data_IF_832438074154
#
_entry.id   IF_832438074154
#
_cell.length_a   1.000
_cell.length_b   1.000
_cell.length_c   1.000
_cell.angle_alpha   90.00
_cell.angle_beta   90.00
_cell.angle_gamma   90.00
#
_symmetry.space_group_name_H-M   'P 1'
#
loop_
_entity.id
_entity.type
_entity.pdbx_description
1 polymer ?
#
# COMPACT_ATOMS: atom_id res chain seq x y z
N UNK A 1 -6.67 1.68 -6.55
CA UNK A 1 -5.68 1.47 -5.41
C UNK A 1 -4.29 0.45 -5.91
N UNK A 2 -4.30 -0.49 -6.23
CA UNK A 2 -3.55 -1.49 -6.88
C UNK A 2 -2.72 -1.04 -7.87
N UNK A 3 -3.03 -0.03 -8.71
CA UNK A 3 -1.70 0.53 -9.69
C UNK A 3 -1.39 1.44 -9.09
N UNK A 4 -1.44 1.98 -7.96
CA UNK A 4 -0.66 2.88 -7.44
C UNK A 4 0.50 2.13 -6.25
N UNK A 5 -0.07 0.67 -5.84
CA UNK A 5 0.71 0.18 -5.01
C UNK A 5 1.65 -0.54 -6.20
N UNK A 6 1.08 -0.89 -7.59
CA UNK A 6 2.34 -1.55 -8.47
C UNK A 6 3.17 -0.36 -8.73
N UNK A 7 3.30 0.67 -8.97
CA UNK A 7 3.63 1.80 -9.40
C UNK A 7 5.07 1.51 -8.79
N UNK A 8 4.54 1.96 -6.96
CA UNK A 8 5.64 2.27 -6.37
C UNK A 8 6.53 1.24 -5.96
N UNK A 9 5.77 -0.71 -6.22
CA UNK A 9 6.88 -1.15 -5.82
C UNK A 9 7.59 -2.06 -7.28
N UNK A 10 7.26 -1.54 -8.85
CA UNK A 10 7.75 -1.70 -9.63
C UNK A 10 7.44 -2.94 -9.93
N UNK A 11 6.36 -3.77 -9.81
CA UNK A 11 5.91 -5.18 -9.72
C UNK A 11 3.99 -4.65 -10.31
N UNK A 12 3.95 -5.39 -11.50
CA UNK A 12 2.68 -5.63 -11.88
C UNK A 12 1.96 -6.59 -10.76
N UNK A 13 1.28 -6.03 -9.79
CA UNK A 13 0.60 -6.86 -9.18
C UNK A 13 -0.96 -5.99 -8.67
N UNK A 14 -2.27 -6.96 -7.74
CA UNK A 14 -3.43 -7.09 -7.92
C UNK A 14 -4.14 -7.34 -8.92
N UNK A 15 -3.61 -7.18 -10.10
CA UNK A 15 -5.05 -7.95 -10.84
C UNK A 15 -5.46 -9.28 -10.67
N UNK A 16 -4.94 -10.34 -9.37
CA UNK A 16 -5.26 -11.15 -9.12
C UNK A 16 -4.73 -11.74 -7.64
N UNK A 17 -5.28 -12.19 -6.96
CA UNK A 17 -5.10 -12.70 -5.52
C UNK A 17 -3.24 -13.06 -5.47
N UNK A 18 -3.36 -14.42 -6.60
CA UNK A 18 -2.20 -15.19 -7.32
C UNK A 18 -0.86 -14.37 -7.05
N UNK A 19 -0.94 -13.03 -8.00
CA UNK A 19 0.33 -12.17 -8.20
C UNK A 19 0.70 -11.42 -7.30
N UNK A 20 0.06 -11.28 -5.68
CA UNK A 20 0.57 -10.77 -4.26
C UNK A 20 0.83 -11.70 -4.19
N UNK A 21 -0.03 -12.89 -3.44
CA UNK A 21 0.44 -14.27 -3.10
C UNK A 21 1.89 -14.69 -3.31
N UNK A 22 2.14 -15.12 -4.62
CA UNK A 22 3.49 -15.38 -4.80
C UNK A 22 4.71 -14.91 -4.13
N UNK A 23 4.67 -13.44 -3.86
CA UNK A 23 5.27 -12.36 -3.46
C UNK A 23 5.83 -12.89 -1.98
N UNK A 24 4.57 -13.35 -1.41
CA UNK A 24 4.91 -13.67 0.09
C UNK A 24 5.38 -14.97 0.53
N UNK A 25 5.64 -15.98 -0.38
CA UNK A 25 6.12 -16.91 -0.40
C UNK A 25 7.52 -16.56 -0.39
N UNK A 26 8.19 -15.62 -0.66
CA UNK A 26 9.42 -15.32 -0.77
C UNK A 26 10.23 -14.27 0.43
N UNK A 27 11.40 -14.43 0.72
CA UNK A 27 11.58 -13.53 1.28
C UNK A 27 12.46 -12.23 0.63
N UNK A 28 12.61 -12.66 -0.42
CA UNK A 28 12.76 -11.97 -1.51
C UNK A 28 12.08 -10.46 -2.07
N UNK A 29 11.07 -10.55 -1.84
CA UNK A 29 10.41 -9.51 -1.73
C UNK A 29 9.52 -8.56 -0.30
N UNK A 30 10.76 -8.62 0.87
CA UNK A 30 10.02 -8.33 1.65
C UNK A 30 9.98 -6.66 1.93
N UNK A 31 10.12 -5.92 1.65
CA UNK A 31 9.90 -4.44 1.43
C UNK A 31 8.65 -4.48 0.62
N UNK A 32 8.50 -5.13 -0.74
CA UNK A 32 6.99 -5.24 -1.52
C UNK A 32 6.01 -6.11 -0.77
N UNK A 33 6.36 -6.66 0.09
CA UNK A 33 5.31 -7.69 0.70
C UNK A 33 4.83 -6.48 2.19
N UNK A 34 5.44 -5.70 2.11
CA UNK A 34 5.10 -4.89 3.54
C UNK A 34 4.03 -3.98 2.30
N UNK A 35 4.32 -3.24 1.57
CA UNK A 35 3.60 -2.32 0.73
C UNK A 35 2.11 -3.16 0.62
N UNK A 36 2.28 -4.51 -0.14
CA UNK A 36 1.08 -5.26 -0.66
C UNK A 36 0.32 -5.77 0.86
N UNK A 37 0.72 -5.56 2.07
CA UNK A 37 -0.01 -5.77 3.08
C UNK A 37 -0.64 -4.95 3.44
N UNK A 38 0.60 -3.60 3.59
CA UNK A 38 -0.58 -2.51 4.52
C UNK A 38 -1.70 -1.98 2.96
N UNK A 39 -1.78 -2.48 1.87
CA UNK A 39 -2.68 -1.98 0.76
C UNK A 39 -3.96 -2.59 1.54
N UNK A 40 -3.66 -3.99 1.58
CA UNK A 40 -5.04 -5.14 2.17
C UNK A 40 -5.45 -5.04 3.74
N UNK A 41 -4.17 -4.36 4.36
CA UNK A 41 -4.60 -3.50 5.51
C UNK A 41 -5.52 -2.22 6.14
N UNK A 42 -5.18 -1.69 4.77
CA UNK A 42 -5.79 -0.45 4.49
C UNK A 42 -7.43 -0.99 3.62
N UNK A 43 -7.67 -1.74 3.31
CA UNK A 43 -8.72 -2.12 2.37
C UNK A 43 -9.72 -2.78 3.56
N UNK A 44 -8.96 -3.83 4.39
CA UNK A 44 -9.89 -4.09 5.47
C UNK A 44 -10.24 -3.24 6.59
N UNK A 45 -9.43 -2.48 7.30
CA UNK A 45 -10.37 -1.17 7.84
C UNK A 45 -11.12 -0.16 7.17
N UNK A 46 -10.94 -0.07 5.58
CA UNK A 46 -11.78 0.89 5.13
C UNK A 46 -13.31 -0.34 5.18
N UNK A 47 -13.75 -1.66 4.61
CA UNK A 47 -14.57 -2.47 5.00
C UNK A 47 -15.21 -1.77 6.33
N UNK A 48 -13.84 -2.51 7.47
CA UNK A 48 -14.61 -2.38 9.15
C UNK A 48 -15.48 -0.76 8.99
N UNK A 49 -14.61 0.00 8.81
CA UNK A 49 -15.14 1.35 8.73
C UNK A 49 -16.95 1.68 8.42
N UNK A 50 -16.49 1.06 6.86
CA UNK A 50 -18.00 1.07 6.09
C UNK A 50 -19.22 0.22 6.63
N UNK A 51 -19.30 -1.01 7.01
CA UNK A 51 -20.12 -1.84 7.57
C UNK A 51 -20.31 -1.71 9.34
N UNK A 52 -19.27 -1.74 10.01
CA UNK A 52 -19.25 -1.67 11.48
C UNK A 52 -18.95 -0.41 12.39
N UNK A 53 -18.95 0.70 11.79
CA UNK A 53 -18.20 1.82 11.98
C UNK A 53 -18.37 3.73 11.76
N UNK A 54 -20.40 2.56 10.77
CA UNK A 54 -20.78 3.92 10.33
C UNK A 54 -19.86 5.01 9.59
N UNK A 55 -18.68 4.42 8.83
CA UNK A 55 -18.10 5.06 8.28
C UNK A 55 -18.64 5.52 7.14
N UNK A 56 -18.13 6.66 5.75
CA UNK A 56 -18.95 6.89 4.66
C UNK A 56 -17.67 6.62 3.57
N UNK A 57 -17.26 5.89 2.87
CA UNK A 57 -15.93 6.27 1.20
C UNK A 57 -16.12 8.00 1.18
N UNK A 58 -14.65 8.45 1.58
CA UNK A 58 -14.56 9.74 1.11
C UNK A 58 -14.47 9.91 -0.48
N UNK A 59 -12.85 9.25 -0.45
CA UNK A 59 -12.32 9.39 -1.56
C UNK A 59 -11.14 8.33 -2.05
N UNK A 60 -10.33 7.97 -3.43
CA UNK A 60 -9.06 7.25 -3.03
C UNK A 60 -7.70 7.68 -2.52
N UNK A 61 -7.70 9.05 -2.77
CA UNK A 61 -6.54 9.63 -2.35
C UNK A 61 -6.47 9.43 -0.79
N UNK A 62 -7.31 9.77 -0.08
CA UNK A 62 -7.77 9.81 1.78
C UNK A 62 -7.23 8.20 1.52
N UNK A 63 -7.92 6.67 0.86
CA UNK A 63 -7.39 5.76 1.33
C UNK A 63 -6.01 5.16 1.44
N UNK A 64 -5.49 6.12 0.26
CA UNK A 64 -3.86 6.26 0.14
C UNK A 64 -2.79 6.55 0.66
N UNK A 65 -3.60 7.77 1.89
CA UNK A 65 -3.08 8.28 2.56
C UNK A 65 -3.29 7.40 3.98
N UNK A 66 -4.21 6.73 4.44
CA UNK A 66 -4.03 5.77 5.49
C UNK A 66 -3.17 4.54 5.15
N UNK A 67 -3.02 4.02 3.71
CA UNK A 67 -2.24 3.14 3.35
C UNK A 67 -0.84 3.42 3.43
N UNK A 68 -0.10 4.74 3.28
CA UNK A 68 0.94 5.34 3.54
C UNK A 68 1.46 5.74 4.82
N UNK A 69 0.40 5.40 5.83
CA UNK A 69 0.47 6.32 7.00
C UNK A 69 1.03 4.57 8.16
N UNK A 70 0.37 3.73 7.54
CA UNK A 70 0.09 2.01 7.94
C UNK A 70 1.94 1.64 7.42
N UNK A 71 2.23 2.09 6.07
CA UNK A 71 3.10 1.89 5.81
C UNK A 71 4.59 2.40 7.08
N UNK A 72 4.69 4.16 6.63
CA UNK A 72 5.54 4.41 7.61
C UNK A 72 5.61 4.10 9.22
N UNK A 73 4.50 3.53 9.30
CA UNK A 73 4.23 2.96 10.87
C UNK A 73 5.34 1.82 11.44
N UNK A 74 5.12 1.05 10.06
CA UNK A 74 5.42 -0.55 10.08
C UNK A 74 7.15 -0.16 9.29
N UNK A 75 8.20 1.00 9.36
CA UNK A 75 9.44 1.16 8.77
C UNK A 75 10.27 0.26 10.27
N UNK A 76 9.62 0.61 11.01
CA UNK A 76 10.17 -0.08 12.81
C UNK A 76 10.59 -1.92 12.36
N UNK A 77 9.59 -2.16 12.01
CA UNK A 77 9.60 -3.54 11.33
C UNK A 77 10.65 -4.00 10.08
N UNK A 78 11.14 -3.37 9.42
CA UNK A 78 11.47 -3.61 8.23
C UNK A 78 12.93 -3.71 8.57
N UNK A 79 13.91 -4.79 8.38
CA UNK A 79 14.81 -5.43 8.21
C UNK A 79 15.97 -4.01 7.95
N UNK A 80 17.36 -3.27 8.87
CA UNK A 80 17.93 -2.68 8.99
C UNK A 80 18.81 -2.58 7.25
N UNK A 81 19.40 -3.25 6.69
CA UNK A 81 19.57 -3.53 5.41
C UNK A 81 18.41 -3.15 4.52
N UNK A 82 17.49 -3.22 4.44
CA UNK A 82 16.29 -3.11 3.38
C UNK A 82 15.77 -1.76 3.50
N UNK A 83 16.13 -0.75 4.89
CA UNK A 83 15.53 0.48 5.08
C UNK A 83 15.23 1.77 3.67
N UNK A 84 16.80 1.77 3.44
CA UNK A 84 16.88 2.31 2.43
C UNK A 84 16.15 2.23 0.77
N UNK A 85 15.57 1.17 1.17
CA UNK A 85 15.15 0.48 -0.47
C UNK A 85 13.21 0.67 0.35
N UNK A 86 13.27 0.45 1.44
CA UNK A 86 11.68 0.78 2.37
C UNK A 86 11.30 2.18 2.01
N UNK A 87 12.60 3.53 2.29
CA UNK A 87 12.84 4.69 2.12
C UNK A 87 12.21 5.41 0.91
N UNK A 88 12.77 5.00 0.15
CA UNK A 88 12.30 5.41 -1.29
C UNK A 88 11.20 5.10 -2.18
N UNK A 89 10.61 4.03 -1.52
CA UNK A 89 9.61 3.12 -2.34
C UNK A 89 8.34 3.97 -1.12
N UNK A 90 8.56 4.45 0.05
CA UNK A 90 7.83 4.98 0.88
C UNK A 90 7.38 6.49 0.53
N UNK A 91 8.00 7.11 0.20
CA UNK A 91 8.58 8.98 -0.66
C UNK A 91 7.92 8.42 -2.46
N UNK A 92 7.95 7.59 -2.66
CA UNK A 92 7.27 7.51 -4.23
C UNK A 92 5.78 7.29 -3.92
N UNK A 93 5.20 6.56 -2.87
CA UNK A 93 4.17 6.10 -2.62
C UNK A 93 3.84 7.98 -2.04
N UNK A 94 4.76 8.83 -1.54
CA UNK A 94 4.42 9.84 -0.91
C UNK A 94 3.81 10.84 -1.63
N UNK A 95 4.79 10.81 -3.06
CA UNK A 95 4.26 11.82 -4.02
C UNK A 95 3.04 11.59 -4.97
N UNK A 96 2.70 10.43 -5.41
CA UNK A 96 1.36 9.81 -5.63
C UNK A 96 0.62 10.17 -5.00
N UNK A 97 0.04 10.11 -3.55
CA UNK A 97 -0.96 10.85 -2.92
C UNK A 97 -1.03 12.01 -2.93
N UNK A 98 -0.25 13.07 -3.06
CA UNK A 98 -0.01 14.50 -3.35
C UNK A 98 -0.20 14.81 -4.60
N UNK A 99 -0.29 14.00 -5.62
CA UNK A 99 -0.50 14.26 -7.47
C UNK A 99 -2.16 14.52 -7.35
N UNK A 100 -2.66 15.68 -7.57
CA UNK A 100 -3.95 15.87 -7.97
C UNK A 100 -4.51 15.51 -9.33
N UNK A 101 -5.49 14.83 -9.28
CA UNK A 101 -6.08 14.13 -10.56
C UNK A 101 -5.89 12.86 -11.11
N UNK A 102 -5.45 12.03 -10.59
CA UNK A 102 -4.94 10.66 -11.27
C UNK A 102 -6.33 9.72 -11.22
N UNK A 103 -7.30 10.25 -10.46
CA UNK A 103 -8.38 9.00 -9.66
C UNK A 103 -9.56 9.25 -10.48
N UNK A 104 -9.86 10.27 -11.71
CA UNK A 104 -10.95 10.66 -12.52
C UNK A 104 -10.82 10.28 -13.16
N UNK A 105 -11.57 8.77 -13.83
CA UNK A 105 -11.09 7.60 -15.00
C UNK A 105 -11.73 6.53 -14.67
#
# INVERSE_FOLDING_TARGET
MWLAISEVIEIDCGRNFESIGNMWLSKRFIVDNMFTSAALWGLWKLRNSLCFQNGRWKDVPNMLQRILSTILQWKLLCPEAKRQEFEQKADKMRSLVKRPGRLEN
#
